data_IF_370080512953
#
_entry.id   IF_370080512953
#
_cell.length_a   1.000
_cell.length_b   1.000
_cell.length_c   1.000
_cell.angle_alpha   90.00
_cell.angle_beta   90.00
_cell.angle_gamma   90.00
#
_symmetry.space_group_name_H-M   'P 1'
#
loop_
_entity.id
_entity.type
_entity.pdbx_description
1 polymer ?
#
# COMPACT_ATOMS: atom_id res chain seq x y z
N UNK A 1 -13.03 15.46 6.53
CA UNK A 1 -13.09 13.83 7.34
C UNK A 1 -11.83 13.94 8.26
N UNK A 2 -11.89 13.86 9.79
CA UNK A 2 -10.94 13.73 10.64
C UNK A 2 -10.67 12.17 10.77
N UNK A 3 -9.71 11.33 10.04
CA UNK A 3 -9.44 9.92 10.32
C UNK A 3 -9.72 9.84 11.98
N UNK A 4 -10.35 9.28 12.74
CA UNK A 4 -10.49 8.85 14.25
C UNK A 4 -9.36 7.84 14.09
N UNK A 5 -8.11 7.88 14.63
CA UNK A 5 -6.77 6.84 14.74
C UNK A 5 -7.36 6.14 16.23
N UNK A 6 -7.31 4.74 15.94
CA UNK A 6 -7.70 3.96 17.29
C UNK A 6 -6.37 3.80 17.97
N UNK A 7 -5.29 4.92 17.76
CA UNK A 7 -4.19 4.62 18.56
C UNK A 7 -3.50 5.64 18.39
N UNK A 8 -3.07 6.54 19.28
CA UNK A 8 -2.02 7.83 19.23
C UNK A 8 -0.78 7.11 18.24
N UNK A 9 -0.30 5.74 18.48
CA UNK A 9 0.92 5.09 17.97
C UNK A 9 0.42 4.95 16.20
N UNK A 10 -0.59 4.96 15.54
CA UNK A 10 -0.71 4.36 14.29
C UNK A 10 -0.35 5.19 13.54
N UNK A 11 -0.36 6.56 13.22
CA UNK A 11 0.23 7.73 12.89
C UNK A 11 1.80 7.56 12.50
N UNK A 12 2.21 7.29 11.09
CA UNK A 12 3.35 6.94 10.43
C UNK A 12 3.52 7.64 9.47
N UNK A 13 4.65 8.13 9.11
CA UNK A 13 5.24 8.40 8.00
C UNK A 13 6.18 7.06 7.37
N UNK A 14 5.52 6.99 6.14
CA UNK A 14 6.12 5.92 4.83
C UNK A 14 6.90 6.84 4.02
N UNK A 15 8.03 6.14 3.42
CA UNK A 15 8.39 7.01 2.45
C UNK A 15 8.25 6.22 1.47
N UNK A 16 8.04 7.00 -0.01
CA UNK A 16 7.78 6.29 -1.13
C UNK A 16 9.17 5.61 -1.78
N UNK A 17 8.94 4.33 -1.88
CA UNK A 17 10.08 3.44 -3.05
C UNK A 17 10.47 4.65 -4.16
N UNK A 18 11.84 4.84 -4.83
CA UNK A 18 12.05 5.75 -5.61
C UNK A 18 11.49 5.08 -7.47
N UNK A 19 11.00 4.12 -7.17
CA UNK A 19 10.56 3.36 -8.61
C UNK A 19 9.10 4.15 -8.53
N UNK A 20 8.43 4.25 -7.14
CA UNK A 20 7.06 4.67 -7.55
C UNK A 20 6.99 6.12 -8.14
N UNK A 21 7.64 7.19 -8.11
CA UNK A 21 7.69 8.59 -8.43
C UNK A 21 8.25 8.44 -9.74
N UNK A 22 8.97 7.30 -10.36
CA UNK A 22 9.12 6.95 -11.85
C UNK A 22 8.31 5.97 -12.81
N UNK A 23 7.56 5.79 -12.14
CA UNK A 23 6.21 4.59 -12.65
C UNK A 23 4.74 5.95 -12.97
N UNK A 24 5.12 7.02 -12.64
CA UNK A 24 4.31 8.11 -12.29
C UNK A 24 3.06 8.08 -11.20
N UNK A 25 2.99 7.47 -10.51
CA UNK A 25 2.16 7.25 -9.22
C UNK A 25 1.54 8.44 -8.65
N UNK A 26 2.26 9.20 -8.44
CA UNK A 26 1.72 10.28 -7.99
C UNK A 26 0.98 11.76 -9.14
N UNK A 27 1.36 11.59 -9.87
CA UNK A 27 0.24 11.96 -11.16
C UNK A 27 -0.86 10.81 -11.35
N UNK A 28 -0.53 9.79 -11.53
CA UNK A 28 -2.07 8.89 -11.26
C UNK A 28 -2.80 9.24 -10.25
N UNK A 29 -2.29 9.61 -9.49
CA UNK A 29 -3.19 9.35 -7.97
C UNK A 29 -3.31 10.30 -7.23
N UNK A 30 -2.77 11.67 -7.48
CA UNK A 30 -2.76 13.10 -7.32
C UNK A 30 -3.42 14.11 -8.26
N UNK A 31 -3.00 13.88 -9.56
CA UNK A 31 -4.07 14.76 -10.51
C UNK A 31 -4.92 14.99 -10.46
N UNK A 32 -5.90 16.23 -10.70
CA UNK A 32 -7.04 16.32 -10.95
C UNK A 32 -8.24 16.10 -9.61
N UNK A 33 -7.36 15.60 -8.37
CA UNK A 33 -8.27 15.53 -7.86
C UNK A 33 -8.50 15.90 -6.15
N UNK A 34 -9.21 16.23 -5.47
CA UNK A 34 -9.68 17.30 -4.29
C UNK A 34 -8.71 17.12 -3.08
N UNK A 35 -8.54 17.58 -2.18
CA UNK A 35 -8.36 17.38 -0.86
C UNK A 35 -8.88 16.17 0.24
N UNK A 36 -10.13 15.96 -0.55
CA UNK A 36 -10.89 14.70 0.44
C UNK A 36 -10.89 13.46 -0.77
N UNK A 37 -10.78 13.58 -1.76
CA UNK A 37 -11.00 12.42 -2.40
C UNK A 37 -10.01 11.08 -1.65
N UNK A 38 -10.46 10.21 -1.85
CA UNK A 38 -9.58 8.83 -1.61
C UNK A 38 -8.88 8.79 -2.56
N UNK A 39 -7.67 8.06 -2.98
CA UNK A 39 -6.23 7.87 -3.64
C UNK A 39 -6.77 6.45 -4.20
N UNK A 40 -7.60 5.82 -3.39
CA UNK A 40 -8.01 4.51 -3.87
C UNK A 40 -9.37 4.16 -3.90
N UNK A 41 -10.06 4.57 -4.75
CA UNK A 41 -11.54 4.69 -4.51
C UNK A 41 -12.23 3.52 -4.32
N UNK A 42 -11.88 2.06 -4.38
CA UNK A 42 -11.77 0.93 -4.73
C UNK A 42 -12.14 0.26 -3.48
N UNK A 43 -11.86 1.07 -2.03
CA UNK A 43 -12.32 1.10 -1.02
C UNK A 43 -13.35 1.80 -0.52
N UNK A 44 -14.13 2.57 -1.17
CA UNK A 44 -15.01 2.96 -0.76
C UNK A 44 -16.41 2.28 -0.91
N UNK A 45 -17.21 2.11 0.27
CA UNK A 45 -18.30 1.02 0.67
C UNK A 45 -19.15 1.45 -0.29
N UNK A 46 -20.17 0.27 -1.10
CA UNK A 46 -21.10 0.47 -1.99
C UNK A 46 -20.57 0.97 -3.57
N UNK A 47 -18.89 1.16 -3.46
CA UNK A 47 -18.62 1.16 -5.50
C UNK A 47 -18.70 0.34 -6.16
N UNK A 48 -18.75 -1.30 -5.60
CA UNK A 48 -19.30 -2.31 -5.92
C UNK A 48 -20.90 -2.64 -6.64
N UNK A 49 -21.20 -2.29 -7.36
CA UNK A 49 -22.33 -2.29 -8.25
C UNK A 49 -23.21 -3.21 -7.99
N UNK A 50 -23.83 -3.60 -7.01
CA UNK A 50 -24.51 -5.22 -6.32
C UNK A 50 -23.45 -5.79 -5.72
N UNK A 51 -23.26 -5.76 -4.58
CA UNK A 51 -23.00 -6.39 -3.87
C UNK A 51 -24.33 -6.92 -2.74
N UNK A 52 -24.80 -8.54 -2.94
CA UNK A 52 -25.86 -8.68 -2.66
C UNK A 52 -25.34 -9.61 -0.92
N UNK A 53 -24.57 -9.12 -0.86
CA UNK A 53 -23.96 -9.13 0.44
C UNK A 53 -24.34 -7.81 1.66
N UNK A 54 -25.20 -7.98 2.54
CA UNK A 54 -25.56 -6.76 3.60
C UNK A 54 -24.53 -6.95 4.18
N UNK A 55 -23.66 -6.28 4.22
CA UNK A 55 -22.48 -5.45 4.78
C UNK A 55 -23.38 -4.57 5.16
N UNK A 56 -24.18 -5.07 6.39
CA UNK A 56 -24.36 -3.76 7.99
C UNK A 56 -23.80 -2.83 8.19
N UNK A 57 -24.27 -1.34 7.86
CA UNK A 57 -23.71 -0.12 8.11
C UNK A 57 -22.23 0.50 8.58
N UNK A 58 -21.58 -0.05 8.99
CA UNK A 58 -19.80 -0.38 9.05
C UNK A 58 -19.03 -1.33 8.19
N UNK A 59 -19.16 -1.34 6.68
CA UNK A 59 -18.26 -2.03 5.94
C UNK A 59 -16.83 -0.94 6.62
N UNK A 60 -16.22 -1.45 7.16
CA UNK A 60 -14.61 -0.75 7.19
C UNK A 60 -14.21 -0.55 5.70
N UNK A 61 -13.75 0.39 5.36
CA UNK A 61 -12.79 0.57 3.98
C UNK A 61 -11.94 0.17 3.50
N UNK A 62 -10.80 -0.43 4.86
CA UNK A 62 -9.88 -2.37 4.14
C UNK A 62 -10.78 -3.66 4.49
N UNK A 63 -12.00 -3.38 4.42
CA UNK A 63 -12.57 -4.83 4.29
C UNK A 63 -13.40 -4.77 2.73
N UNK A 64 -14.02 -3.48 2.16
CA UNK A 64 -14.31 -3.35 0.69
C UNK A 64 -12.99 -3.21 -0.23
N UNK A 65 -11.77 -2.44 -0.29
CA UNK A 65 -10.93 -2.60 -0.67
C UNK A 65 -9.55 -3.96 -0.43
N UNK A 66 -10.04 -4.94 0.29
CA UNK A 66 -10.05 -6.59 0.21
C UNK A 66 -10.53 -7.82 -0.43
N UNK A 67 -11.87 -7.25 -0.49
CA UNK A 67 -13.16 -7.86 -1.51
C UNK A 67 -12.73 -7.50 -2.78
N UNK A 68 -12.65 -6.27 -3.16
CA UNK A 68 -11.87 -5.50 -4.30
C UNK A 68 -10.74 -5.95 -4.82
N UNK A 69 -9.73 -6.64 -4.13
CA UNK A 69 -8.72 -7.32 -4.52
C UNK A 69 -8.42 -8.30 -4.75
N UNK A 70 -9.61 -9.00 -3.88
CA UNK A 70 -9.67 -10.53 -4.35
C UNK A 70 -10.26 -11.07 -5.96
N UNK A 71 -11.34 -9.91 -6.33
CA UNK A 71 -11.99 -10.20 -7.15
C UNK A 71 -10.94 -9.60 -8.51
N UNK A 72 -10.31 -8.71 -8.57
CA UNK A 72 -8.99 -8.19 -9.37
C UNK A 72 -8.04 -9.51 -9.27
N UNK A 73 -7.88 -10.10 -8.19
CA UNK A 73 -6.54 -11.16 -8.40
C UNK A 73 -7.22 -12.46 -8.91
N UNK A 74 -8.86 -12.50 -9.08
CA UNK A 74 -9.37 -13.54 -9.63
C UNK A 74 -9.33 -13.54 -10.91
N UNK A 75 -9.62 -12.33 -11.97
CA UNK A 75 -9.78 -12.20 -13.44
C UNK A 75 -8.42 -12.51 -13.80
N UNK A 76 -6.83 -11.95 -13.24
CA UNK A 76 -6.01 -12.03 -13.41
C UNK A 76 -4.94 -13.55 -13.06
N UNK A 77 -5.82 -14.52 -13.12
CA UNK A 77 -5.86 -15.91 -12.51
C UNK A 77 -4.76 -16.36 -11.21
N UNK A 78 -4.10 -14.86 -10.63
CA UNK A 78 -3.32 -14.99 -9.50
C UNK A 78 -3.92 -16.24 -8.17
N UNK A 79 -3.42 -16.60 -7.90
CA UNK A 79 -3.81 -17.88 -6.66
C UNK A 79 -4.82 -17.49 -6.19
N UNK A 80 -6.07 -18.37 -4.79
CA UNK A 80 -6.67 -17.25 -3.84
C UNK A 80 -6.45 -17.51 -2.66
N UNK A 81 -4.81 -17.93 -2.03
CA UNK A 81 -4.31 -17.68 -1.15
C UNK A 81 -3.52 -16.52 -0.75
N UNK A 82 -3.36 -15.93 -1.75
CA UNK A 82 -2.75 -14.49 -1.88
C UNK A 82 -3.83 -13.66 -1.20
N UNK A 83 -3.91 -12.65 -0.53
CA UNK A 83 -4.49 -11.85 -0.01
C UNK A 83 -3.43 -10.43 0.21
N UNK A 84 -4.80 -9.20 0.27
CA UNK A 84 -3.74 -8.07 -0.01
C UNK A 84 -2.76 -7.98 1.19
N UNK A 85 -3.05 -8.65 2.09
CA UNK A 85 -2.01 -8.27 3.42
C UNK A 85 -0.57 -9.24 2.88
N UNK A 86 -0.45 -9.92 1.83
CA UNK A 86 0.42 -11.01 1.64
C UNK A 86 1.44 -9.91 0.87
N UNK A 87 0.94 -8.29 0.63
CA UNK A 87 2.48 -7.48 0.03
C UNK A 87 2.73 -7.14 1.50
N UNK A 88 2.84 -7.29 2.15
CA UNK A 88 2.98 -6.77 3.55
C UNK A 88 4.08 -7.64 3.98
N UNK A 89 3.62 -9.05 4.18
CA UNK A 89 4.43 -10.21 3.81
C UNK A 89 5.80 -9.98 3.08
N UNK A 90 5.21 -10.25 1.77
CA UNK A 90 6.62 -10.02 0.63
C UNK A 90 7.66 -8.93 1.06
N UNK A 91 7.26 -7.81 1.31
CA UNK A 91 8.36 -6.12 2.11
C UNK A 91 8.61 -6.78 2.91
N UNK A 92 8.27 -7.63 4.21
CA UNK A 92 8.70 -8.00 5.01
C UNK A 92 10.36 -9.00 4.82
N UNK A 93 9.75 -10.61 3.91
CA UNK A 93 10.61 -10.87 3.77
C UNK A 93 11.78 -10.21 2.77
N UNK A 94 11.46 -9.73 1.76
CA UNK A 94 12.24 -9.34 0.59
C UNK A 94 13.40 -8.31 1.24
N UNK A 95 12.54 -7.27 2.45
CA UNK A 95 14.05 -6.19 2.63
C UNK A 95 14.64 -7.16 4.29
N UNK A 96 14.32 -8.38 4.77
CA UNK A 96 15.05 -9.27 5.35
C UNK A 96 16.08 -9.73 4.44
N UNK A 97 15.70 -10.17 3.22
CA UNK A 97 16.79 -11.06 2.53
C UNK A 97 17.69 -10.01 2.10
N UNK A 98 17.48 -8.88 1.81
CA UNK A 98 18.22 -7.74 1.54
C UNK A 98 19.30 -6.96 2.90
N UNK A 99 19.02 -7.95 3.72
CA UNK A 99 20.13 -7.87 5.23
C UNK A 99 19.45 -6.48 5.54
N UNK A 100 17.85 -5.84 6.00
CA UNK A 100 17.92 -4.81 6.46
C UNK A 100 17.61 -5.57 7.88
N UNK A 101 17.81 -4.99 8.85
CA UNK A 101 17.35 -5.41 10.50
C UNK A 101 15.82 -5.26 10.51
N UNK A 102 15.30 -6.10 11.55
CA UNK A 102 14.25 -5.81 11.13
C UNK A 102 13.31 -5.18 12.54
N UNK A 103 13.63 -4.84 12.73
CA UNK A 103 13.46 -3.41 13.72
C UNK A 103 13.05 -2.24 12.49
N UNK A 104 13.95 -1.81 11.51
CA UNK A 104 13.53 -1.03 10.78
C UNK A 104 12.82 -1.66 9.86
N UNK A 105 12.45 -3.16 9.65
CA UNK A 105 11.18 -3.21 8.70
C UNK A 105 9.71 -3.19 9.47
N UNK A 106 9.99 -3.26 10.78
CA UNK A 106 8.36 -3.29 11.70
C UNK A 106 8.58 -2.37 11.64
N UNK A 107 9.36 -1.12 11.49
CA UNK A 107 9.03 0.80 11.79
C UNK A 107 8.38 0.84 10.47
N UNK A 108 8.63 0.51 9.42
CA UNK A 108 8.17 0.62 8.04
C UNK A 108 7.14 0.31 7.65
N UNK A 109 6.56 -1.34 8.28
CA UNK A 109 5.21 -1.51 7.75
C UNK A 109 4.56 -1.28 9.21
N UNK A 110 4.93 -0.84 10.22
CA UNK A 110 3.98 -0.34 11.19
C UNK A 110 2.94 -1.90 12.28
N UNK A 111 4.31 -2.95 12.53
CA UNK A 111 3.97 -3.89 13.56
C UNK A 111 4.53 -3.46 14.80
N UNK A 112 3.75 -3.29 15.69
CA UNK A 112 3.81 -3.40 17.45
C UNK A 112 4.67 -4.01 17.90
N UNK A 113 5.76 -3.85 17.73
CA UNK A 113 6.75 -4.76 18.44
C UNK A 113 7.47 -3.87 19.98
N UNK A 114 8.33 -4.92 20.77
CA UNK A 114 8.86 -4.37 21.86
C UNK A 114 10.20 -3.17 21.35
N UNK A 115 10.47 -3.95 20.01
CA UNK A 115 12.28 -2.92 19.71
C UNK A 115 11.88 -1.88 18.94
N UNK A 116 10.69 -2.12 18.48
CA UNK A 116 9.73 -0.40 17.90
C UNK A 116 9.82 1.23 18.81
N UNK A 117 9.49 0.45 19.95
CA UNK A 117 9.37 1.38 21.19
C UNK A 117 10.55 1.90 21.80
N UNK A 118 11.61 1.15 21.51
CA UNK A 118 13.24 1.29 22.12
C UNK A 118 13.81 2.19 21.49
N UNK A 119 14.16 1.68 19.95
CA UNK A 119 14.85 2.56 18.81
C UNK A 119 14.51 3.90 18.45
N UNK A 120 12.96 3.73 18.17
CA UNK A 120 12.87 4.58 17.43
C UNK A 120 13.03 6.13 19.14
N UNK A 121 12.43 5.81 20.10
CA UNK A 121 13.10 7.10 21.22
C UNK A 121 14.58 7.99 21.42
N UNK A 122 15.28 6.79 20.29
CA UNK A 122 16.75 7.38 20.68
C UNK A 122 17.06 8.47 19.15
N UNK A 123 16.57 8.33 17.73
CA UNK A 123 16.55 9.01 16.92
C UNK A 123 15.60 10.24 16.81
N UNK A 124 15.83 11.20 16.42
CA UNK A 124 15.03 12.36 16.19
C UNK A 124 14.11 11.95 14.38
N UNK A 125 13.30 12.32 14.69
CA UNK A 125 12.14 12.15 14.00
C UNK A 125 12.37 12.24 12.24
N UNK A 126 13.29 12.96 11.80
CA UNK A 126 14.11 13.29 10.37
C UNK A 126 15.18 12.65 10.24
N UNK A 127 15.97 12.25 11.10
CA UNK A 127 16.76 10.93 11.24
C UNK A 127 15.96 9.52 10.80
N UNK A 128 15.05 9.45 11.47
CA UNK A 128 14.28 8.12 11.31
C UNK A 128 13.61 8.16 9.77
N UNK A 129 13.40 9.41 9.28
CA UNK A 129 12.55 9.53 7.60
C UNK A 129 13.74 8.86 6.79
N UNK A 130 14.81 9.78 6.49
CA UNK A 130 15.85 9.31 6.14
C UNK A 130 16.16 7.42 5.82
N UNK A 131 16.35 6.92 7.11
CA UNK A 131 16.70 5.78 7.33
C UNK A 131 15.87 4.96 7.20
N UNK A 132 14.46 5.37 6.94
CA UNK A 132 13.42 4.35 6.25
C UNK A 132 13.07 4.71 5.10
N UNK A 133 13.72 5.79 4.33
CA UNK A 133 14.06 5.78 2.85
C UNK A 133 15.36 5.16 2.12
N UNK A 134 15.98 4.64 3.33
CA UNK A 134 16.91 4.27 2.57
C UNK A 134 16.64 2.21 2.63
N UNK A 135 15.91 2.17 3.80
CA UNK A 135 15.30 0.80 3.91
C UNK A 135 14.50 0.40 2.78
N UNK A 136 13.19 1.54 2.62
CA UNK A 136 12.39 1.04 1.25
C UNK A 136 13.46 1.02 -0.25
N UNK A 137 14.08 1.53 -0.45
CA UNK A 137 14.52 1.56 -1.60
C UNK A 137 15.40 0.16 -1.63
N UNK A 138 15.87 -0.61 -0.67
CA UNK A 138 16.56 -1.44 -0.74
C UNK A 138 15.23 -2.53 -1.22
N UNK A 139 13.81 -2.37 -1.47
CA UNK A 139 12.96 -3.31 -1.52
C UNK A 139 13.36 -3.24 -3.48
N UNK A 140 13.71 -4.88 -3.69
CA UNK A 140 14.03 -5.29 -5.24
C UNK A 140 12.98 -6.17 -5.29
N UNK A 141 11.82 -5.77 -5.63
CA UNK A 141 11.18 -6.23 -6.67
C UNK A 141 11.27 -7.29 -7.66
N UNK A 142 10.73 -8.65 -8.33
CA UNK A 142 10.84 -9.40 -9.29
C UNK A 142 10.12 -9.08 -10.44
N UNK A 143 10.11 -7.79 -10.57
CA UNK A 143 9.50 -6.88 -11.52
C UNK A 143 10.66 -6.07 -12.21
N UNK A 144 10.40 -6.19 -14.06
CA UNK A 144 11.07 -5.39 -15.07
C UNK A 144 10.70 -3.53 -14.51
N UNK A 145 10.79 -3.32 -13.72
CA UNK A 145 10.65 -1.61 -13.41
C UNK A 145 10.82 -0.90 -15.25
N UNK A 146 11.83 -1.15 -15.45
CA UNK A 146 11.91 -0.11 -16.96
C UNK A 146 11.08 -0.40 -18.13
N UNK A 147 10.71 -1.71 -18.11
CA UNK A 147 9.75 -1.90 -18.82
C UNK A 147 8.48 -1.54 -18.34
N UNK A 148 8.03 -1.56 -17.16
CA UNK A 148 6.71 -0.75 -17.08
C UNK A 148 6.56 0.58 -17.07
N UNK A 149 7.57 1.04 -17.05
CA UNK A 149 7.65 3.11 -17.37
C UNK A 149 8.01 2.83 -18.54
N UNK A 150 8.62 2.11 -19.60
CA UNK A 150 8.09 2.39 -20.89
C UNK A 150 6.84 2.31 -21.28
N UNK A 151 6.38 1.06 -20.78
CA UNK A 151 4.65 0.81 -21.38
C UNK A 151 3.65 1.70 -20.83
N UNK A 152 4.26 2.25 -19.58
CA UNK A 152 3.34 3.74 -18.62
C UNK A 152 4.10 5.23 -19.76
N UNK A 153 4.44 5.12 -20.60
CA UNK A 153 5.38 6.22 -21.89
C UNK A 153 4.39 6.03 -22.68
N UNK A 154 4.13 4.81 -23.34
CA UNK A 154 3.40 4.40 -24.77
C UNK A 154 2.00 3.68 -24.69
N UNK A 155 1.50 3.12 -23.82
CA UNK A 155 0.45 2.84 -23.30
C UNK A 155 -0.87 3.90 -23.16
N UNK A 156 -2.00 3.70 -23.62
CA UNK A 156 -3.77 4.02 -22.81
C UNK A 156 -3.22 3.39 -22.17
N UNK A 157 -3.88 4.76 -20.78
CA UNK A 157 -4.15 3.94 -19.48
C UNK A 157 -5.46 3.11 -19.58
N UNK A 158 -5.11 1.81 -19.02
CA UNK A 158 -6.33 1.09 -19.06
C UNK A 158 -7.63 1.50 -18.16
N UNK A 159 -8.82 1.40 -18.65
CA UNK A 159 -9.76 1.41 -17.74
C UNK A 159 -9.84 1.07 -16.11
N UNK A 160 -10.36 2.06 -15.56
CA UNK A 160 -10.26 1.02 -14.26
C UNK A 160 -11.20 0.02 -14.08
N UNK A 161 -10.48 -1.31 -13.56
CA UNK A 161 -10.92 -2.53 -13.18
C UNK A 161 -12.37 -2.11 -12.09
N UNK A 162 -13.41 -2.73 -13.01
CA UNK A 162 -14.43 -2.94 -12.56
C UNK A 162 -14.78 -4.37 -12.31
N UNK A 163 -14.86 -4.77 -11.03
CA UNK A 163 -15.27 -6.17 -11.13
C UNK A 163 -16.65 -6.56 -11.58
N UNK A 164 -16.85 -7.23 -12.61
CA UNK A 164 -18.38 -8.03 -13.38
C UNK A 164 -18.79 -8.69 -11.33
N UNK A 165 -19.96 -8.65 -11.83
CA UNK A 165 -20.52 -9.41 -10.75
C UNK A 165 -20.17 -10.80 -10.27
#
# INVERSE_FOLDING_TARGET
MTLELKAEGSARWVPLHQNLPRLGLIEALVQGRRENDLLLPEGEAGVEEADDLDDGDDAAYGSAFGKWFQRFKSEYGVRKDVVFHSFRHSVTTLLCNAGVQQEFVEELIGHESQARRSEMKRYNKGQTLMMLKDVIDRLVLPIDIERMVDAARAGEPRQAFRPSR
#
